data_IF_192565350207
#
_entry.id   IF_192565350207
#
_cell.length_a   1.000
_cell.length_b   1.000
_cell.length_c   1.000
_cell.angle_alpha   90.00
_cell.angle_beta   90.00
_cell.angle_gamma   90.00
#
_symmetry.space_group_name_H-M   'P 1'
#
loop_
_entity.id
_entity.type
_entity.pdbx_description
1 polymer ?
#
# COMPACT_ATOMS: atom_id res chain seq x y z
N UNK A 1 22.07 -5.58 20.71
CA UNK A 1 20.72 -6.06 20.33
C UNK A 1 20.78 -5.72 18.74
N UNK A 2 20.19 -6.53 17.77
CA UNK A 2 20.94 -6.31 16.27
C UNK A 2 19.59 -5.32 15.89
N UNK A 3 20.23 -4.68 14.54
CA UNK A 3 18.90 -3.51 13.92
C UNK A 3 18.06 -4.81 13.27
N UNK A 4 16.49 -4.10 13.13
CA UNK A 4 15.66 -4.75 12.80
C UNK A 4 15.76 -4.99 11.42
N UNK A 5 15.29 -6.02 10.97
CA UNK A 5 15.56 -6.31 9.44
C UNK A 5 14.15 -6.16 8.52
N UNK A 6 14.05 -5.20 7.78
CA UNK A 6 12.89 -5.38 6.77
C UNK A 6 12.95 -6.20 5.56
N UNK A 7 12.16 -6.51 5.18
CA UNK A 7 11.70 -7.54 3.87
C UNK A 7 10.79 -6.83 3.26
N UNK A 8 11.08 -5.64 1.98
CA UNK A 8 10.11 -5.13 0.97
C UNK A 8 9.84 -6.46 -0.23
N UNK A 9 8.58 -6.64 -0.58
CA UNK A 9 8.23 -7.32 -1.50
C UNK A 9 7.21 -6.63 -2.26
N UNK A 10 7.68 -5.92 -3.43
CA UNK A 10 7.01 -5.13 -4.40
C UNK A 10 6.84 -5.72 -5.93
N UNK A 11 5.91 -4.95 -6.57
CA UNK A 11 5.38 -5.18 -7.97
C UNK A 11 4.19 -5.27 -7.95
N UNK A 12 3.91 -5.51 -9.51
CA UNK A 12 2.27 -4.89 -9.95
C UNK A 12 1.46 -6.12 -9.45
N UNK A 13 0.18 -5.59 -9.26
CA UNK A 13 -1.18 -6.60 -8.90
C UNK A 13 -1.02 -8.18 -9.87
N UNK A 14 -1.34 -9.57 -8.61
CA UNK A 14 -1.24 -10.63 -9.68
C UNK A 14 -0.19 -11.54 -9.94
N UNK A 15 1.22 -11.14 -9.79
CA UNK A 15 2.35 -11.88 -9.43
C UNK A 15 2.47 -12.59 -8.51
N UNK A 16 1.47 -12.44 -7.61
CA UNK A 16 1.96 -13.71 -6.35
C UNK A 16 2.88 -13.15 -5.07
N UNK A 17 2.93 -12.12 -5.33
CA UNK A 17 3.35 -11.36 -4.03
C UNK A 17 3.12 -11.52 -2.98
N UNK A 18 1.54 -11.70 -2.62
CA UNK A 18 0.77 -12.21 -1.49
C UNK A 18 1.04 -13.79 -1.42
N UNK A 19 1.41 -14.72 -2.21
CA UNK A 19 1.56 -15.80 -1.88
C UNK A 19 3.44 -16.29 -1.31
N UNK A 20 4.30 -15.45 -1.92
CA UNK A 20 5.37 -15.48 -1.12
C UNK A 20 5.28 -14.91 0.23
N UNK A 21 4.65 -13.61 0.07
CA UNK A 21 4.35 -12.79 1.97
C UNK A 21 4.07 -13.52 2.66
N UNK A 22 2.84 -14.66 2.07
CA UNK A 22 2.38 -15.93 3.28
C UNK A 22 3.55 -16.85 3.79
N UNK A 23 4.33 -17.13 2.49
CA UNK A 23 5.29 -18.18 2.99
C UNK A 23 6.71 -18.09 3.46
N UNK A 24 7.29 -16.58 3.06
CA UNK A 24 8.37 -16.28 3.53
C UNK A 24 8.28 -16.11 4.81
N UNK A 25 7.31 -15.25 5.77
CA UNK A 25 7.40 -14.73 7.11
C UNK A 25 7.88 -15.98 8.04
N UNK A 26 6.83 -17.33 7.43
CA UNK A 26 6.55 -18.40 8.84
C UNK A 26 8.37 -19.18 8.83
N UNK A 27 8.88 -18.92 7.73
CA UNK A 27 9.89 -19.61 7.66
C UNK A 27 11.04 -19.01 8.02
N UNK A 28 11.21 -17.55 8.23
CA UNK A 28 12.39 -16.90 8.75
C UNK A 28 11.93 -16.39 10.34
N UNK A 29 10.67 -16.68 11.02
CA UNK A 29 10.05 -15.66 12.46
C UNK A 29 9.66 -14.41 12.08
N UNK A 30 8.99 -13.74 10.57
CA UNK A 30 9.25 -12.49 10.55
C UNK A 30 7.57 -12.39 10.63
N UNK A 31 6.97 -11.40 11.14
CA UNK A 31 5.72 -10.67 11.21
C UNK A 31 5.15 -10.70 9.62
N UNK A 32 3.86 -10.45 9.39
CA UNK A 32 3.75 -9.88 8.04
C UNK A 32 2.47 -8.64 7.81
N UNK A 33 2.32 -7.74 7.07
CA UNK A 33 1.89 -7.10 6.75
C UNK A 33 2.06 -6.07 5.17
N UNK A 34 0.57 -6.28 4.95
CA UNK A 34 0.17 -5.95 3.45
C UNK A 34 -0.16 -4.54 3.54
N UNK A 35 0.08 -3.90 2.43
CA UNK A 35 -0.68 -2.39 1.81
C UNK A 35 -2.14 -2.83 1.61
N UNK A 36 -2.28 -3.64 0.93
CA UNK A 36 -3.87 -4.24 0.27
C UNK A 36 -4.70 -4.15 1.83
N UNK A 37 -3.95 -5.00 3.30
CA UNK A 37 -4.69 -5.07 4.46
C UNK A 37 -4.52 -3.98 5.30
N UNK A 38 -3.73 -2.90 5.43
CA UNK A 38 -3.78 -1.31 5.06
C UNK A 38 -4.94 -0.66 4.85
N UNK A 39 -4.84 -1.03 3.48
CA UNK A 39 -6.00 -0.53 2.73
C UNK A 39 -7.68 -0.62 3.10
N UNK A 40 -7.45 -2.16 3.04
CA UNK A 40 -9.04 -2.47 3.83
C UNK A 40 -9.51 -2.12 5.20
N UNK A 41 -8.43 -1.86 6.01
CA UNK A 41 -8.50 -1.00 7.38
C UNK A 41 -8.77 0.30 7.20
N UNK A 42 -7.92 1.13 6.63
CA UNK A 42 -8.52 2.75 5.79
C UNK A 42 -9.96 2.86 5.65
N UNK A 43 -10.31 1.60 4.27
CA UNK A 43 -11.68 1.30 3.72
C UNK A 43 -13.00 1.12 4.80
N UNK A 44 -12.70 0.59 5.72
CA UNK A 44 -13.31 0.74 6.83
C UNK A 44 -13.69 1.22 7.74
N UNK A 45 -12.95 2.15 7.41
CA UNK A 45 -12.83 3.26 8.78
C UNK A 45 -13.04 4.79 8.41
N UNK A 46 -13.18 5.10 6.93
CA UNK A 46 -13.35 6.24 6.28
C UNK A 46 -14.75 5.79 5.65
N UNK A 47 -15.43 7.06 6.25
CA UNK A 47 -16.55 7.43 5.54
C UNK A 47 -16.97 8.19 4.17
N UNK A 48 -17.89 7.99 3.35
CA UNK A 48 -18.18 7.85 2.10
C UNK A 48 -18.32 9.64 2.03
N UNK A 49 -18.04 10.58 2.67
CA UNK A 49 -18.27 12.01 2.82
C UNK A 49 -16.83 12.20 2.77
N UNK A 50 -15.68 11.27 2.52
CA UNK A 50 -14.43 11.46 2.72
C UNK A 50 -14.02 11.98 1.51
N UNK A 51 -12.97 13.07 1.33
CA UNK A 51 -12.55 13.82 0.26
C UNK A 51 -12.08 12.54 -0.67
N UNK A 52 -12.64 12.30 -1.84
CA UNK A 52 -12.06 11.62 -3.47
C UNK A 52 -10.35 10.99 -3.12
N UNK A 53 -9.54 12.06 -2.54
CA UNK A 53 -7.91 11.83 -2.35
C UNK A 53 -8.10 10.81 -1.37
N UNK A 54 -8.83 10.66 -0.66
CA UNK A 54 -8.56 9.72 0.65
C UNK A 54 -9.20 8.90 1.19
N UNK A 55 -9.59 8.48 -0.73
CA UNK A 55 -10.78 7.02 -1.00
C UNK A 55 -10.08 6.20 -1.42
N UNK A 56 -8.81 5.80 -0.95
CA UNK A 56 -7.75 4.52 -0.92
C UNK A 56 -8.29 3.51 -1.32
N UNK A 57 -7.89 2.92 -2.17
CA UNK A 57 -8.50 1.25 -2.95
C UNK A 57 -9.79 1.73 -2.97
N UNK A 58 -10.55 2.64 -3.51
CA UNK A 58 -12.12 2.42 -3.56
C UNK A 58 -12.06 2.09 -5.04
N UNK A 59 -12.74 0.86 -5.10
CA UNK A 59 -13.30 0.25 -6.24
C UNK A 59 -12.87 0.43 -7.78
N UNK A 60 -11.58 0.86 -8.23
CA UNK A 60 -10.40 0.80 -9.31
C UNK A 60 -10.38 -0.64 -9.74
N UNK A 61 -11.00 -1.18 -10.67
CA UNK A 61 -10.69 -2.44 -11.07
C UNK A 61 -9.11 -2.44 -11.69
N UNK A 62 -8.28 -2.44 -10.79
CA UNK A 62 -6.73 -2.56 -10.68
C UNK A 62 -5.96 -3.09 -12.18
N UNK A 63 -6.96 -4.40 -12.64
CA UNK A 63 -6.58 -5.04 -14.06
C UNK A 63 -6.72 -4.12 -14.94
N UNK A 64 -7.86 -3.59 -15.43
CA UNK A 64 -8.32 -2.13 -16.22
C UNK A 64 -7.43 -1.10 -15.87
N UNK A 65 -6.86 -0.82 -14.91
CA UNK A 65 -5.96 0.00 -14.27
C UNK A 65 -5.04 0.09 -14.83
N UNK A 66 -4.03 -0.90 -14.97
CA UNK A 66 -2.97 -1.36 -15.35
C UNK A 66 -2.89 -1.95 -16.31
N UNK A 67 -3.91 -2.26 -17.12
CA UNK A 67 -3.82 -2.50 -19.18
C UNK A 67 -4.13 -1.80 -19.50
N UNK A 68 -5.43 -0.65 -19.66
CA UNK A 68 -5.44 0.02 -20.20
C UNK A 68 -4.53 1.54 -20.01
N UNK A 69 -3.47 1.78 -19.39
CA UNK A 69 -2.87 3.23 -19.58
C UNK A 69 -1.12 2.34 -19.76
N UNK A 70 -0.97 3.66 -20.44
CA UNK A 70 0.81 3.71 -20.60
C UNK A 70 1.63 3.70 -19.40
N UNK A 71 2.80 3.50 -19.69
CA UNK A 71 3.63 3.23 -18.33
C UNK A 71 3.82 4.43 -18.09
N UNK A 72 4.21 5.45 -18.93
CA UNK A 72 4.36 7.05 -18.32
C UNK A 72 2.97 7.45 -17.49
N UNK A 73 1.76 7.31 -17.63
CA UNK A 73 0.29 7.82 -17.14
C UNK A 73 0.19 6.89 -15.99
N UNK A 74 1.23 5.29 -15.65
CA UNK A 74 1.19 4.55 -14.73
C UNK A 74 2.02 5.21 -13.69
N UNK A 75 3.32 5.98 -13.82
CA UNK A 75 4.50 6.72 -13.07
C UNK A 75 3.42 7.71 -12.51
N UNK A 76 3.04 8.74 -13.44
CA UNK A 76 2.69 10.20 -13.24
C UNK A 76 1.08 9.76 -12.05
N UNK A 77 -0.07 8.68 -12.04
CA UNK A 77 -0.43 8.43 -11.08
C UNK A 77 0.06 8.27 -10.22
N UNK A 78 0.96 7.85 -10.12
CA UNK A 78 1.67 6.83 -8.67
C UNK A 78 2.64 8.71 -7.90
N UNK A 79 3.00 9.17 -8.78
CA UNK A 79 3.48 10.26 -8.28
C UNK A 79 2.77 10.96 -7.78
N UNK A 80 1.45 11.58 -8.42
CA UNK A 80 0.17 12.34 -7.77
C UNK A 80 -0.43 12.24 -6.21
N UNK A 81 -0.85 10.62 -6.16
CA UNK A 81 -0.99 9.76 -5.16
C UNK A 81 0.21 9.97 -4.20
N UNK A 82 1.45 9.56 -4.40
CA UNK A 82 2.49 9.67 -3.67
C UNK A 82 2.52 11.33 -2.71
N UNK A 83 2.15 12.65 -3.40
CA UNK A 83 2.41 14.00 -3.07
C UNK A 83 0.79 14.00 -2.53
N UNK A 84 0.07 13.35 -2.76
CA UNK A 84 -1.56 13.72 -1.92
C UNK A 84 -1.77 13.29 -0.49
N UNK A 85 -0.94 11.86 -0.80
CA UNK A 85 -0.49 11.11 0.92
C UNK A 85 0.32 11.60 1.44
N UNK A 86 1.68 12.13 1.35
CA UNK A 86 2.54 13.27 1.78
C UNK A 86 1.83 14.21 2.07
N UNK A 87 0.36 14.55 3.03
CA UNK A 87 0.46 15.14 4.09
C UNK A 87 1.71 15.29 5.09
N UNK A 88 2.12 16.80 5.54
CA UNK A 88 3.02 16.56 6.81
C UNK A 88 2.85 15.70 7.48
N UNK A 89 3.97 14.79 7.58
CA UNK A 89 3.66 13.92 8.75
C UNK A 89 4.12 14.70 9.40
N UNK A 90 2.98 15.20 10.46
CA UNK A 90 2.96 15.55 12.00
C UNK A 90 3.81 14.42 12.48
N UNK A 91 5.29 13.86 12.86
CA UNK A 91 5.75 12.92 13.46
C UNK A 91 4.91 12.05 15.01
N UNK A 92 4.41 11.02 14.21
CA UNK A 92 3.88 9.98 15.29
C UNK A 92 4.98 9.65 16.09
N UNK A 93 5.65 11.23 17.08
CA UNK A 93 6.49 11.13 18.19
C UNK A 93 5.56 10.58 19.09
N UNK A 94 5.18 9.23 19.14
CA UNK A 94 4.97 8.63 20.65
C UNK A 94 5.68 8.60 21.66
N UNK A 95 5.48 9.90 22.64
CA UNK A 95 6.26 9.50 23.47
C UNK A 95 5.78 8.40 24.42
N UNK A 96 6.62 7.74 24.54
CA UNK A 96 6.79 6.39 25.75
C UNK A 96 6.13 6.57 26.98
#
# INVERSE_FOLDING_TARGET
MGQPSVILIGGPPMIGKTTIARRLPVRLDYGTMSTDDLGQFIRAVTTPDAPSNHQFMSRIDEREHYVSRSTERLIQGAENQHQAACLPSKQLSGRV
#
